data_IF_908030330584
#
_entry.id   IF_908030330584
#
_cell.length_a   1.000
_cell.length_b   1.000
_cell.length_c   1.000
_cell.angle_alpha   90.00
_cell.angle_beta   90.00
_cell.angle_gamma   90.00
#
_symmetry.space_group_name_H-M   'P 1'
#
loop_
_entity.id
_entity.type
_entity.pdbx_description
1 polymer ?
#
# COMPACT_ATOMS: atom_id res chain seq x y z
N UNK A 1 31.49 -20.43 -8.16
CA UNK A 1 31.99 -18.73 -7.17
C UNK A 1 32.43 -18.34 -8.52
N UNK A 2 31.76 -16.58 -8.17
CA UNK A 2 31.81 -15.86 -8.75
C UNK A 2 33.59 -15.29 -9.07
N UNK A 3 34.38 -14.72 -10.23
CA UNK A 3 35.18 -14.42 -10.71
C UNK A 3 35.76 -13.10 -9.88
N UNK A 4 35.26 -12.29 -9.56
CA UNK A 4 36.03 -10.98 -8.17
C UNK A 4 36.23 -12.06 -6.96
N UNK A 5 35.37 -13.29 -6.45
CA UNK A 5 36.36 -13.65 -5.37
C UNK A 5 37.45 -14.19 -5.43
N UNK A 6 37.23 -15.25 -7.01
CA UNK A 6 38.61 -15.97 -7.16
C UNK A 6 39.97 -15.37 -7.04
N UNK A 7 39.93 -13.85 -7.54
CA UNK A 7 40.61 -12.89 -7.95
C UNK A 7 40.81 -12.36 -6.56
N UNK A 8 40.45 -12.05 -6.07
CA UNK A 8 40.63 -11.50 -4.23
C UNK A 8 41.34 -12.81 -3.43
N UNK A 9 40.93 -14.10 -3.56
CA UNK A 9 41.71 -15.08 -3.34
C UNK A 9 43.10 -15.38 -3.83
N UNK A 10 43.00 -14.90 -5.06
CA UNK A 10 44.61 -15.14 -6.03
C UNK A 10 45.72 -14.28 -5.30
N UNK A 11 45.18 -12.89 -5.10
CA UNK A 11 45.55 -11.96 -4.36
C UNK A 11 46.28 -12.72 -3.12
N UNK A 12 45.32 -12.46 -1.97
CA UNK A 12 45.64 -12.77 -0.71
C UNK A 12 46.36 -14.13 -0.88
N UNK A 13 46.66 -14.92 -1.86
CA UNK A 13 47.74 -16.32 -1.78
C UNK A 13 49.21 -15.70 -2.03
N UNK A 14 49.35 -14.23 -2.77
CA UNK A 14 49.96 -13.71 -3.32
C UNK A 14 50.78 -13.22 -1.90
N UNK A 15 50.23 -12.38 -1.34
CA UNK A 15 50.65 -11.45 -0.13
C UNK A 15 50.82 -12.46 1.12
N UNK A 16 50.04 -14.04 0.94
CA UNK A 16 50.32 -14.47 2.32
C UNK A 16 51.72 -15.66 2.05
N UNK A 17 51.87 -16.02 0.74
CA UNK A 17 52.98 -16.95 0.39
C UNK A 17 54.06 -16.58 -0.47
N UNK A 18 53.95 -15.69 -0.41
CA UNK A 18 54.56 -15.01 -1.84
C UNK A 18 54.81 -16.12 -3.32
N UNK A 19 53.76 -16.25 -3.64
CA UNK A 19 53.36 -16.91 -5.19
C UNK A 19 53.57 -16.64 -5.90
N UNK A 20 53.86 -17.15 -7.55
CA UNK A 20 53.74 -16.01 -8.71
C UNK A 20 52.30 -15.94 -8.74
N UNK A 21 52.04 -15.36 -10.18
CA UNK A 21 50.58 -14.84 -10.09
C UNK A 21 49.98 -16.39 -10.93
N UNK A 22 50.96 -17.01 -11.57
CA UNK A 22 50.93 -17.81 -12.45
C UNK A 22 50.27 -19.01 -11.74
N UNK A 23 50.74 -19.48 -10.23
CA UNK A 23 50.90 -20.66 -8.85
C UNK A 23 49.61 -19.96 -8.42
N UNK A 24 48.87 -18.98 -8.39
CA UNK A 24 48.02 -18.29 -7.84
C UNK A 24 47.15 -18.88 -8.44
N UNK A 25 46.73 -18.28 -9.98
CA UNK A 25 45.96 -18.52 -10.62
C UNK A 25 45.36 -20.09 -10.83
N UNK A 26 46.48 -20.52 -11.46
CA UNK A 26 46.15 -22.37 -11.35
C UNK A 26 45.71 -22.66 -9.64
N UNK A 27 46.02 -22.15 -8.99
CA UNK A 27 45.55 -23.13 -7.16
C UNK A 27 43.77 -22.53 -7.07
N UNK A 28 43.27 -21.46 -7.63
CA UNK A 28 42.09 -20.86 -7.46
C UNK A 28 41.05 -20.85 -8.61
N UNK A 29 41.60 -21.86 -9.70
CA UNK A 29 41.14 -22.11 -10.96
C UNK A 29 40.62 -20.78 -11.84
N UNK A 30 41.26 -19.73 -11.80
CA UNK A 30 41.51 -18.51 -12.69
C UNK A 30 42.25 -18.34 -13.83
N UNK A 31 41.50 -17.89 -14.72
CA UNK A 31 42.31 -17.50 -15.99
C UNK A 31 43.28 -16.53 -15.75
N UNK A 32 44.64 -16.09 -16.21
CA UNK A 32 45.30 -15.24 -16.11
C UNK A 32 44.94 -14.26 -16.55
N UNK A 33 44.07 -13.85 -17.86
CA UNK A 33 43.14 -12.71 -18.43
C UNK A 33 42.23 -12.11 -17.62
N UNK A 34 41.50 -13.16 -16.69
CA UNK A 34 40.50 -12.67 -15.99
C UNK A 34 41.41 -11.69 -14.48
N UNK A 35 42.38 -12.64 -14.52
CA UNK A 35 43.02 -11.99 -13.18
C UNK A 35 43.74 -10.87 -13.56
N UNK A 36 43.79 -10.40 -14.94
CA UNK A 36 44.56 -8.85 -15.01
C UNK A 36 43.35 -7.95 -15.77
N UNK A 37 42.35 -8.35 -15.89
CA UNK A 37 40.86 -7.65 -16.13
C UNK A 37 40.68 -7.08 -15.04
N UNK A 38 40.51 -5.20 -15.71
CA UNK A 38 39.45 -4.77 -14.81
C UNK A 38 38.88 -3.81 -15.52
N UNK A 39 37.45 -3.95 -14.58
CA UNK A 39 36.19 -3.52 -15.46
C UNK A 39 35.84 -2.23 -15.41
N UNK A 40 35.68 -1.60 -16.50
CA UNK A 40 36.01 -0.02 -16.45
C UNK A 40 34.24 0.15 -16.26
N UNK A 41 33.73 0.85 -15.61
CA UNK A 41 32.84 1.15 -15.00
C UNK A 41 32.86 2.48 -15.80
N UNK A 42 31.49 2.95 -16.82
CA UNK A 42 31.14 4.18 -17.14
C UNK A 42 30.85 5.24 -16.24
N UNK A 43 31.55 6.46 -16.24
CA UNK A 43 31.11 7.43 -15.46
C UNK A 43 29.91 7.67 -14.98
N UNK A 44 29.74 7.51 -14.39
CA UNK A 44 27.38 7.48 -13.67
C UNK A 44 27.59 9.50 -13.09
N UNK A 45 28.44 9.81 -12.83
CA UNK A 45 28.35 11.38 -11.94
C UNK A 45 27.42 12.44 -12.56
N UNK A 46 27.07 12.35 -14.04
CA UNK A 46 26.12 13.19 -14.61
C UNK A 46 24.82 12.67 -14.77
N UNK A 47 24.90 11.38 -15.04
CA UNK A 47 23.23 10.89 -14.04
C UNK A 47 23.24 11.21 -13.18
N UNK A 48 24.03 11.16 -11.55
CA UNK A 48 23.97 11.34 -10.54
C UNK A 48 23.03 13.14 -10.33
N UNK A 49 24.05 14.22 -10.78
CA UNK A 49 23.99 15.26 -10.68
C UNK A 49 21.89 16.05 -11.46
N UNK A 50 22.54 15.41 -12.69
CA UNK A 50 20.78 15.42 -12.88
C UNK A 50 19.47 14.73 -12.44
N UNK A 51 19.88 13.58 -11.33
CA UNK A 51 18.77 13.01 -11.12
C UNK A 51 18.40 13.34 -9.97
N UNK A 52 19.67 14.04 -9.09
CA UNK A 52 19.82 14.69 -7.77
C UNK A 52 18.78 16.27 -8.11
N UNK A 53 19.25 17.41 -8.98
CA UNK A 53 18.55 18.31 -9.95
C UNK A 53 17.26 18.56 -10.24
N UNK A 54 16.75 16.72 -10.40
CA UNK A 54 15.53 16.59 -10.89
C UNK A 54 14.42 16.49 -9.13
N UNK A 55 14.95 15.58 -8.59
CA UNK A 55 14.68 15.27 -7.19
C UNK A 55 14.67 16.04 -6.50
N UNK A 56 15.19 17.07 -6.55
CA UNK A 56 15.32 18.34 -5.56
C UNK A 56 14.06 19.17 -6.09
N UNK A 57 13.56 19.86 -7.06
CA UNK A 57 12.76 20.34 -8.04
C UNK A 57 11.33 19.52 -7.52
N UNK A 58 11.78 18.29 -7.85
CA UNK A 58 10.11 17.42 -7.92
C UNK A 58 10.29 16.00 -7.09
N UNK A 59 10.41 16.31 -5.60
CA UNK A 59 10.15 15.14 -4.73
C UNK A 59 9.55 13.94 -4.70
N UNK A 60 7.98 14.39 -5.41
CA UNK A 60 6.82 13.02 -5.26
C UNK A 60 7.43 12.22 -6.62
N UNK A 61 8.17 12.58 -7.43
CA UNK A 61 8.43 11.96 -9.18
C UNK A 61 8.93 10.79 -8.56
N UNK A 62 8.69 9.33 -8.89
CA UNK A 62 8.80 8.49 -9.14
C UNK A 62 10.03 8.24 -10.51
N UNK A 63 10.44 6.96 -10.48
CA UNK A 63 11.25 6.66 -11.97
C UNK A 63 10.94 7.13 -12.81
N UNK A 64 9.93 7.01 -13.63
CA UNK A 64 9.18 7.08 -14.88
C UNK A 64 9.07 8.47 -15.20
N UNK A 65 8.30 9.47 -14.19
CA UNK A 65 8.54 10.93 -14.81
C UNK A 65 9.92 11.29 -14.89
N UNK A 66 10.79 10.64 -13.49
CA UNK A 66 12.29 10.89 -13.67
C UNK A 66 12.94 10.77 -15.06
N UNK A 67 12.83 9.51 -15.13
CA UNK A 67 13.45 9.19 -17.11
C UNK A 67 12.66 10.08 -18.13
N UNK A 68 11.50 10.35 -17.74
CA UNK A 68 10.91 11.11 -18.98
C UNK A 68 11.58 12.44 -18.90
N UNK A 69 11.57 13.05 -17.94
CA UNK A 69 12.50 14.49 -17.67
C UNK A 69 13.88 14.56 -18.56
N UNK A 70 14.37 13.30 -18.32
CA UNK A 70 15.61 13.10 -18.68
C UNK A 70 15.67 13.04 -20.02
N UNK A 71 14.82 12.37 -20.51
CA UNK A 71 14.48 11.86 -22.20
C UNK A 71 13.83 13.47 -22.98
N UNK A 72 13.74 14.53 -22.09
CA UNK A 72 13.06 15.64 -22.88
C UNK A 72 14.47 16.89 -22.55
N UNK A 73 15.25 16.77 -21.81
CA UNK A 73 16.39 17.38 -21.42
C UNK A 73 17.30 16.93 -22.86
N UNK A 74 16.77 15.94 -23.49
CA UNK A 74 17.97 15.59 -24.66
C UNK A 74 19.02 14.45 -24.31
N UNK A 75 18.89 13.70 -22.70
CA UNK A 75 19.63 12.43 -22.80
C UNK A 75 19.62 11.34 -23.37
N UNK A 76 20.63 10.55 -24.20
CA UNK A 76 20.07 9.28 -24.82
C UNK A 76 20.51 8.18 -24.09
N UNK A 77 21.01 8.39 -22.82
CA UNK A 77 21.07 7.14 -22.25
C UNK A 77 20.08 6.23 -22.15
N UNK A 78 20.73 4.83 -21.48
CA UNK A 78 20.42 3.44 -21.61
C UNK A 78 19.15 3.71 -20.10
N UNK A 79 17.91 3.37 -20.03
CA UNK A 79 16.79 2.97 -19.25
C UNK A 79 17.40 1.83 -17.91
N UNK A 80 18.33 1.11 -18.25
CA UNK A 80 18.91 0.17 -16.83
C UNK A 80 19.77 0.93 -16.38
N UNK A 81 20.47 1.68 -17.21
CA UNK A 81 21.91 2.24 -16.57
C UNK A 81 21.24 3.70 -15.70
N UNK A 82 20.27 4.24 -16.11
CA UNK A 82 19.63 5.13 -15.50
C UNK A 82 19.25 4.72 -14.40
N UNK A 83 18.16 3.73 -14.57
CA UNK A 83 17.42 2.87 -13.15
C UNK A 83 18.32 2.48 -12.03
N UNK A 84 19.50 1.83 -12.61
CA UNK A 84 20.78 1.15 -11.76
C UNK A 84 20.89 2.44 -11.12
N UNK A 85 21.51 3.28 -11.59
CA UNK A 85 21.99 5.00 -10.70
C UNK A 85 21.35 5.57 -10.00
N UNK A 86 19.74 5.18 -10.28
CA UNK A 86 18.67 5.91 -9.35
C UNK A 86 18.40 5.07 -8.38
N UNK A 87 18.75 3.69 -8.12
CA UNK A 87 18.12 2.94 -7.21
C UNK A 87 19.25 2.91 -6.21
N UNK A 88 21.14 2.85 -6.85
CA UNK A 88 21.80 3.41 -5.91
C UNK A 88 22.23 4.50 -5.25
N UNK A 89 21.51 5.69 -6.02
CA UNK A 89 20.89 6.64 -4.99
C UNK A 89 20.03 6.35 -4.07
N UNK A 90 19.22 4.96 -3.72
CA UNK A 90 18.27 5.18 -2.93
C UNK A 90 16.80 6.00 -3.02
N UNK A 91 16.61 6.42 -4.49
CA UNK A 91 15.59 7.71 -5.11
C UNK A 91 14.19 6.99 -4.90
N UNK A 92 13.66 5.83 -4.56
CA UNK A 92 12.49 5.12 -4.81
C UNK A 92 11.88 5.62 -3.50
N UNK A 93 10.34 5.74 -4.57
CA UNK A 93 9.33 6.96 -3.38
C UNK A 93 8.64 5.79 -2.39
N UNK A 94 9.33 5.80 -1.69
CA UNK A 94 8.86 4.45 -0.23
C UNK A 94 6.94 4.90 -0.16
N UNK A 95 6.09 3.88 -0.30
CA UNK A 95 4.61 3.44 -0.20
C UNK A 95 4.39 3.92 1.23
N UNK A 96 3.67 5.14 1.08
CA UNK A 96 2.92 5.51 2.60
C UNK A 96 1.54 4.43 3.00
N UNK A 97 2.15 3.90 4.19
CA UNK A 97 1.26 3.12 4.85
C UNK A 97 -0.58 3.54 5.28
N UNK A 98 -0.99 2.65 5.43
CA UNK A 98 -2.59 3.65 5.81
C UNK A 98 -1.87 3.93 7.25
N UNK A 99 -2.22 4.85 7.88
CA UNK A 99 -1.83 5.38 8.92
C UNK A 99 -3.18 4.98 10.16
N UNK A 100 -2.63 4.19 10.75
CA UNK A 100 -3.56 3.32 12.01
C UNK A 100 -4.12 5.07 12.73
N UNK A 101 -5.46 4.79 13.03
CA UNK A 101 -5.94 6.06 14.06
C UNK A 101 -5.79 5.44 14.74
N UNK A 102 -5.43 6.36 16.06
CA UNK A 102 -5.21 5.68 17.57
C UNK A 102 -6.68 5.55 17.96
N UNK A 103 -6.73 4.24 18.40
CA UNK A 103 -7.86 3.45 19.10
C UNK A 103 -8.83 4.53 20.11
N UNK A 104 -9.95 5.63 19.51
CA UNK A 104 -10.51 6.39 19.94
C UNK A 104 -11.03 5.13 21.74
N UNK A 105 -10.72 5.92 22.78
CA UNK A 105 -11.73 4.68 23.63
C UNK A 105 -13.46 4.70 23.81
N UNK A 106 -13.60 3.79 23.08
CA UNK A 106 -15.03 4.16 22.84
C UNK A 106 -16.00 3.59 24.01
N UNK A 107 -16.72 4.61 24.62
CA UNK A 107 -17.43 4.36 25.87
C UNK A 107 -18.75 3.48 25.57
N UNK A 108 -18.91 2.23 26.48
CA UNK A 108 -19.60 1.17 26.50
C UNK A 108 -20.88 1.92 26.12
N UNK A 109 -21.62 1.48 25.31
CA UNK A 109 -23.13 1.89 25.13
C UNK A 109 -23.70 1.08 25.62
N UNK A 110 -24.45 1.82 27.12
CA UNK A 110 -25.37 1.08 27.98
C UNK A 110 -26.31 0.44 27.27
N UNK A 111 -26.75 -1.23 27.53
CA UNK A 111 -27.84 -1.99 26.53
C UNK A 111 -29.20 -1.58 27.93
N UNK A 112 -30.06 -1.46 26.73
CA UNK A 112 -31.51 -1.02 27.68
C UNK A 112 -31.92 -2.07 28.70
N UNK A 113 -32.53 -1.60 29.23
CA UNK A 113 -32.85 -3.19 30.16
C UNK A 113 -34.47 -3.81 29.81
N UNK A 114 -35.00 -3.64 29.06
CA UNK A 114 -36.34 -4.16 27.99
C UNK A 114 -36.67 -4.16 26.52
N UNK A 115 -37.03 -4.94 26.19
CA UNK A 115 -37.24 -4.81 24.93
C UNK A 115 -38.04 -4.00 24.40
N UNK A 116 -37.76 -3.05 22.97
CA UNK A 116 -39.10 -1.98 22.66
C UNK A 116 -38.01 -0.29 23.61
N UNK A 117 -37.21 -0.59 24.43
CA UNK A 117 -37.02 0.95 25.25
C UNK A 117 -35.67 1.14 24.32
N UNK A 118 -35.34 1.10 22.95
CA UNK A 118 -34.15 1.29 22.02
C UNK A 118 -33.75 0.65 21.00
N UNK A 119 -34.36 0.78 19.63
CA UNK A 119 -34.22 0.40 18.59
C UNK A 119 -32.51 1.05 18.04
N UNK A 120 -31.69 0.28 17.76
CA UNK A 120 -30.57 1.00 16.70
C UNK A 120 -30.97 0.36 15.40
N UNK A 121 -31.21 1.22 14.36
CA UNK A 121 -31.00 1.48 12.88
C UNK A 121 -29.63 2.10 12.29
N UNK A 122 -29.52 1.40 11.00
CA UNK A 122 -28.32 1.42 10.19
C UNK A 122 -28.48 1.24 8.64
N UNK A 123 -27.98 2.06 7.84
CA UNK A 123 -28.09 1.82 6.34
C UNK A 123 -26.82 1.11 5.51
N UNK A 124 -27.10 0.10 5.11
CA UNK A 124 -26.11 -0.49 4.56
C UNK A 124 -26.05 -0.37 2.75
N UNK A 125 -24.93 -0.24 2.31
CA UNK A 125 -24.84 -0.50 1.21
C UNK A 125 -23.86 -1.39 0.31
N UNK A 126 -24.57 -2.06 -0.78
CA UNK A 126 -24.10 -2.72 -1.57
C UNK A 126 -24.04 -3.42 -2.65
N UNK A 127 -23.55 -4.28 -3.34
CA UNK A 127 -23.86 -4.54 -4.59
C UNK A 127 -23.74 -5.85 -5.68
N UNK A 128 -25.09 -6.28 -6.21
CA UNK A 128 -25.52 -7.08 -7.04
C UNK A 128 -24.18 -7.41 -7.96
N UNK A 129 -23.84 -8.96 -8.41
CA UNK A 129 -22.97 -9.15 -9.24
C UNK A 129 -23.15 -8.82 -10.78
N UNK A 130 -24.11 -7.99 -10.61
CA UNK A 130 -24.85 -7.03 -12.12
C UNK A 130 -24.62 -6.02 -12.02
N UNK A 131 -23.14 -5.22 -10.81
CA UNK A 131 -22.95 -4.60 -10.41
C UNK A 131 -24.17 -3.41 -10.38
N UNK A 132 -25.52 -3.94 -10.03
CA UNK A 132 -26.57 -3.02 -9.44
C UNK A 132 -26.25 -2.84 -7.76
N UNK A 133 -26.21 -1.24 -7.30
CA UNK A 133 -26.30 -0.78 -5.97
C UNK A 133 -27.70 -1.65 -5.24
N UNK A 134 -27.67 -1.60 -4.62
CA UNK A 134 -28.95 -1.81 -3.51
C UNK A 134 -28.40 -1.34 -1.90
N UNK A 135 -29.80 -0.82 -1.18
CA UNK A 135 -29.38 -0.62 0.19
C UNK A 135 -30.36 -1.24 1.16
N UNK A 136 -29.78 -1.70 1.56
CA UNK A 136 -30.46 -2.50 3.43
C UNK A 136 -30.88 -0.80 4.37
N UNK A 137 -31.81 -1.17 4.82
CA UNK A 137 -32.37 -0.57 6.02
C UNK A 137 -32.20 -1.59 7.34
N UNK A 138 -31.80 -1.36 8.66
CA UNK A 138 -31.30 -2.47 9.13
C UNK A 138 -31.82 -2.41 10.45
N UNK A 139 -32.61 -2.61 10.69
CA UNK A 139 -33.39 -2.23 12.51
C UNK A 139 -33.52 -3.27 13.69
N UNK A 140 -32.59 -3.42 14.20
CA UNK A 140 -32.50 -3.90 15.74
C UNK A 140 -32.51 -3.69 17.05
N UNK A 141 -33.21 -4.25 18.01
CA UNK A 141 -33.46 -3.77 19.34
C UNK A 141 -32.44 -4.33 20.49
N UNK A 142 -31.56 -3.15 20.82
CA UNK A 142 -30.49 -2.90 21.46
C UNK A 142 -31.01 -3.81 22.68
N UNK A 143 -31.89 -4.66 22.99
CA UNK A 143 -31.86 -5.59 24.39
C UNK A 143 -31.76 -6.53 24.56
N UNK A 144 -32.25 -7.16 23.27
CA UNK A 144 -32.22 -8.54 22.81
C UNK A 144 -31.10 -8.64 21.59
N UNK A 145 -30.68 -7.46 20.90
CA UNK A 145 -30.05 -7.73 19.43
C UNK A 145 -30.80 -8.59 18.40
N UNK A 146 -32.01 -8.94 18.55
CA UNK A 146 -32.65 -8.84 17.82
C UNK A 146 -33.33 -8.43 16.44
N UNK A 147 -33.49 -8.75 15.29
CA UNK A 147 -32.97 -8.06 13.95
C UNK A 147 -34.98 -8.10 13.67
N UNK A 148 -35.58 -6.47 14.40
CA UNK A 148 -36.93 -6.37 14.17
C UNK A 148 -36.83 -6.30 12.36
N UNK A 149 -36.25 -5.93 11.73
CA UNK A 149 -36.46 -6.18 10.11
C UNK A 149 -35.49 -5.86 9.53
N UNK A 150 -35.63 -5.41 8.00
CA UNK A 150 -34.52 -5.35 6.93
C UNK A 150 -35.18 -5.14 5.98
N UNK A 151 -35.11 -3.91 5.59
CA UNK A 151 -36.09 -3.02 4.12
C UNK A 151 -35.17 -3.10 3.06
N UNK A 152 -35.19 -3.97 2.07
CA UNK A 152 -33.62 -3.82 1.06
C UNK A 152 -34.92 -2.90 -0.43
N UNK A 153 -33.66 -2.39 -0.62
CA UNK A 153 -34.37 -1.20 -1.82
C UNK A 153 -32.84 -0.94 -2.64
N UNK A 154 -33.45 -0.55 -4.03
CA UNK A 154 -32.75 0.30 -4.82
C UNK A 154 -32.46 1.62 -4.32
N UNK A 155 -33.22 2.57 -3.89
CA UNK A 155 -33.54 3.97 -3.00
C UNK A 155 -34.68 3.68 -1.87
N UNK A 156 -34.34 4.78 -0.87
CA UNK A 156 -34.25 4.61 0.90
C UNK A 156 -35.10 6.12 1.15
N UNK A 157 -36.14 6.21 0.20
CA UNK A 157 -36.60 7.77 0.86
C UNK A 157 -37.41 8.01 2.03
N UNK A 158 -37.03 8.62 2.81
CA UNK A 158 -37.75 9.13 3.87
C UNK A 158 -39.10 8.71 4.15
N UNK A 159 -40.19 8.69 3.04
CA UNK A 159 -41.59 8.59 3.43
C UNK A 159 -41.56 6.86 3.40
N UNK A 160 -40.47 5.82 2.69
CA UNK A 160 -40.95 4.68 2.88
C UNK A 160 -40.31 4.12 4.17
N UNK A 161 -39.04 4.77 4.26
CA UNK A 161 -38.32 4.55 6.04
C UNK A 161 -39.28 4.53 7.00
N UNK A 162 -40.73 5.29 7.01
CA UNK A 162 -41.54 6.21 8.34
C UNK A 162 -42.32 4.78 8.20
N UNK A 163 -42.75 4.78 6.57
CA UNK A 163 -43.76 3.22 6.56
C UNK A 163 -43.23 2.08 6.87
N UNK A 164 -41.73 1.89 6.95
CA UNK A 164 -41.36 0.92 7.30
C UNK A 164 -41.53 0.28 8.80
N UNK A 165 -40.90 1.68 9.58
CA UNK A 165 -40.89 1.91 11.19
C UNK A 165 -42.40 1.69 11.55
N UNK A 166 -43.09 2.17 11.18
CA UNK A 166 -44.81 2.44 11.38
C UNK A 166 -45.24 1.00 10.98
N UNK A 167 -45.09 -0.19 10.39
CA UNK A 167 -44.68 -1.21 9.98
C UNK A 167 -44.41 -2.13 11.40
N UNK A 168 -43.30 -2.15 11.20
CA UNK A 168 -42.46 -2.52 12.74
C UNK A 168 -42.94 -2.34 14.18
N UNK A 169 -43.78 -0.94 14.11
CA UNK A 169 -44.01 -1.05 16.09
C UNK A 169 -45.33 -1.58 15.46
N UNK A 170 -46.47 -1.83 14.44
CA UNK A 170 -47.49 -2.39 14.53
C UNK A 170 -47.58 -3.87 15.85
N UNK A 171 -45.99 -4.72 15.30
CA UNK A 171 -46.14 -6.04 15.78
C UNK A 171 -45.09 -5.66 17.21
N UNK A 172 -44.30 -4.99 17.51
CA UNK A 172 -43.41 -4.42 18.42
C UNK A 172 -43.54 -3.53 19.24
N UNK A 173 -44.47 -2.37 19.36
CA UNK A 173 -44.88 -1.64 19.94
C UNK A 173 -44.15 -0.29 19.26
N UNK A 174 -43.85 1.24 19.48
CA UNK A 174 -43.07 2.53 19.17
C UNK A 174 -41.84 2.28 20.44
N UNK A 175 -40.74 2.31 19.91
CA UNK A 175 -39.75 2.35 20.82
C UNK A 175 -39.79 3.81 21.49
N UNK A 176 -39.09 3.88 22.26
CA UNK A 176 -38.90 4.95 23.71
C UNK A 176 -37.70 5.83 23.02
N UNK A 177 -36.82 5.35 22.31
CA UNK A 177 -35.64 5.78 21.71
C UNK A 177 -35.14 5.22 20.74
N UNK A 178 -34.51 5.86 19.43
CA UNK A 178 -34.14 5.73 18.30
C UNK A 178 -32.48 6.15 18.36
N UNK A 179 -31.34 4.75 17.97
CA UNK A 179 -30.45 5.30 17.89
C UNK A 179 -29.95 5.09 16.40
N UNK A 180 -29.10 6.22 15.77
CA UNK A 180 -28.76 6.11 14.34
C UNK A 180 -27.47 7.03 14.50
N UNK A 181 -26.42 6.87 13.23
CA UNK A 181 -25.44 7.03 13.40
C UNK A 181 -25.53 8.29 12.94
N UNK A 182 -24.80 9.67 12.83
CA UNK A 182 -24.74 10.19 12.01
C UNK A 182 -24.67 10.44 10.59
N UNK A 183 -24.81 9.26 9.85
CA UNK A 183 -24.57 9.65 8.45
C UNK A 183 -25.48 10.32 7.88
N UNK A 184 -25.38 10.97 6.44
CA UNK A 184 -26.08 11.90 5.58
C UNK A 184 -27.91 11.54 5.72
N UNK A 185 -27.38 9.92 5.58
CA UNK A 185 -28.84 9.28 5.50
C UNK A 185 -30.13 9.00 6.39
N UNK A 186 -29.74 10.08 7.40
CA UNK A 186 -30.94 10.08 8.66
C UNK A 186 -31.13 11.33 8.86
#
# INVERSE_FOLDING_TARGET
MPTKARKTWAQQLQQNHSVTIAMSCAIVGLSRCAYYYQPKLPDDSVIVSVLNAITDRHLRWGFPKCFNRIRKLGYKWNHKRVYRVYCELKLNLRVKRKKRIPPRTPEKLLAPNKQGECWSMDFMSDSSRNQRRFRTFNVIDDFNREALGIDIAISLPAGRITRYLDKLAEYNGYPLKIRVDNGPEF
#
